data_IF_371358411484
#
_entry.id   IF_371358411484
#
_cell.length_a   1.000
_cell.length_b   1.000
_cell.length_c   1.000
_cell.angle_alpha   90.00
_cell.angle_beta   90.00
_cell.angle_gamma   90.00
#
_symmetry.space_group_name_H-M   'P 1'
#
loop_
_entity.id
_entity.type
_entity.pdbx_description
1 polymer ?
#
# COMPACT_ATOMS: atom_id res chain seq x y z
N UNK A 1 -11.00 -16.29 18.00
CA UNK A 1 -10.18 -15.58 16.88
C UNK A 1 -9.06 -16.82 17.01
N UNK A 2 -8.91 -17.38 16.09
CA UNK A 2 -7.60 -18.16 15.40
C UNK A 2 -6.69 -17.50 14.61
N UNK A 3 -5.66 -17.13 14.70
CA UNK A 3 -5.14 -16.72 13.61
C UNK A 3 -4.96 -17.12 12.46
N UNK A 4 -4.81 -16.63 11.69
CA UNK A 4 -4.20 -17.31 10.30
C UNK A 4 -2.53 -17.95 10.29
N UNK A 5 -2.06 -17.91 11.21
CA UNK A 5 -0.84 -18.22 11.35
C UNK A 5 -1.23 -19.64 12.47
N UNK A 6 -1.84 -19.79 13.32
CA UNK A 6 -2.35 -21.13 13.88
C UNK A 6 -2.79 -22.07 13.44
N UNK A 7 -3.41 -21.85 12.35
CA UNK A 7 -4.21 -23.40 11.35
C UNK A 7 -3.23 -23.78 10.12
N UNK A 8 -2.37 -23.09 9.08
CA UNK A 8 -1.20 -23.20 8.67
C UNK A 8 -0.63 -22.28 8.57
N UNK A 9 1.02 -22.38 9.02
CA UNK A 9 2.17 -21.75 8.59
C UNK A 9 2.47 -21.49 7.09
N UNK A 10 2.23 -22.45 6.24
CA UNK A 10 2.31 -22.13 4.71
C UNK A 10 1.18 -21.01 4.14
N UNK A 11 -0.06 -20.89 4.67
CA UNK A 11 -0.88 -20.08 4.22
C UNK A 11 -0.04 -18.61 4.81
N UNK A 12 0.05 -18.26 6.30
CA UNK A 12 0.85 -17.21 6.86
C UNK A 12 1.94 -16.57 6.43
N UNK A 13 3.17 -17.68 5.91
CA UNK A 13 4.27 -17.30 5.02
C UNK A 13 3.88 -16.70 3.38
N UNK A 14 3.11 -17.62 2.85
CA UNK A 14 2.63 -17.08 1.73
C UNK A 14 1.86 -15.62 1.37
N UNK A 15 1.10 -15.49 2.80
CA UNK A 15 0.04 -13.92 2.72
C UNK A 15 1.30 -12.53 2.79
N UNK A 16 1.93 -13.05 4.03
CA UNK A 16 3.39 -11.63 4.63
C UNK A 16 3.99 -11.72 2.87
N UNK A 17 4.40 -12.73 2.25
CA UNK A 17 5.41 -12.25 0.84
C UNK A 17 4.40 -11.45 0.06
N UNK A 18 3.58 -11.89 -0.25
CA UNK A 18 2.16 -11.22 -1.11
C UNK A 18 1.93 -9.60 -0.47
N UNK A 19 1.95 -9.42 0.60
CA UNK A 19 1.91 -8.14 0.95
C UNK A 19 2.73 -7.21 1.04
N UNK A 20 4.26 -8.10 1.51
CA UNK A 20 5.78 -7.29 0.55
C UNK A 20 5.84 -6.65 0.03
N UNK A 21 5.16 -7.86 -1.33
CA UNK A 21 5.37 -7.16 -2.77
C UNK A 21 4.82 -6.30 -2.81
N UNK A 22 3.37 -6.38 -2.85
CA UNK A 22 2.45 -5.38 -3.13
C UNK A 22 2.74 -3.98 -2.31
N UNK A 23 3.41 -3.95 -0.86
CA UNK A 23 3.85 -3.11 -0.59
C UNK A 23 5.13 -2.40 -1.20
N UNK A 24 5.86 -3.03 -1.50
CA UNK A 24 7.20 -2.68 -2.25
C UNK A 24 6.63 -1.76 -3.87
N UNK A 25 5.59 -2.21 -4.20
CA UNK A 25 5.08 -1.79 -5.88
C UNK A 25 4.31 -0.71 -5.11
N UNK A 26 3.33 -0.89 -4.54
CA UNK A 26 2.93 0.24 -3.60
C UNK A 26 3.50 1.68 -3.87
N UNK A 27 4.29 1.20 -2.78
CA UNK A 27 5.71 2.79 -2.47
C UNK A 27 6.45 3.14 -3.90
N UNK A 28 6.58 2.29 -4.49
CA UNK A 28 7.82 2.71 -5.64
C UNK A 28 6.40 3.03 -6.61
N UNK A 29 5.46 2.74 -7.16
CA UNK A 29 4.23 3.25 -7.63
C UNK A 29 4.00 4.51 -7.31
N UNK A 30 3.31 4.50 -6.31
CA UNK A 30 2.59 6.15 -5.49
C UNK A 30 4.08 7.02 -5.38
N UNK A 31 4.97 6.79 -4.94
CA UNK A 31 6.42 7.86 -5.25
C UNK A 31 6.46 8.00 -6.34
N UNK A 32 6.75 7.19 -7.58
CA UNK A 32 6.89 7.53 -8.82
C UNK A 32 5.60 8.39 -9.48
N UNK A 33 4.05 8.15 -9.12
CA UNK A 33 3.39 9.40 -9.45
C UNK A 33 3.45 10.56 -9.03
N UNK A 34 3.75 10.75 -7.58
CA UNK A 34 3.78 12.01 -6.85
C UNK A 34 5.08 12.39 -7.53
N UNK A 35 6.29 11.49 -7.78
CA UNK A 35 7.03 12.36 -8.48
C UNK A 35 7.25 13.14 -9.88
N UNK A 36 6.34 12.31 -10.65
CA UNK A 36 5.59 12.83 -12.20
C UNK A 36 4.64 14.12 -11.70
N UNK A 37 3.99 13.86 -10.85
CA UNK A 37 2.71 14.77 -10.52
C UNK A 37 3.67 16.18 -10.00
N UNK A 38 5.26 16.36 -9.31
CA UNK A 38 5.58 17.16 -8.99
C UNK A 38 6.47 17.92 -10.40
N UNK A 39 6.95 17.04 -11.30
CA UNK A 39 7.86 17.48 -12.54
C UNK A 39 6.84 17.67 -13.27
N UNK A 40 5.62 17.73 -13.70
CA UNK A 40 4.64 17.85 -15.44
C UNK A 40 3.71 19.24 -14.29
N UNK A 41 3.93 20.33 -15.08
CA UNK A 41 2.92 21.44 -14.48
C UNK A 41 1.78 21.65 -15.49
N UNK A 42 2.18 20.69 -16.29
CA UNK A 42 1.09 20.75 -17.49
C UNK A 42 -0.84 20.21 -16.61
N UNK A 43 -0.34 19.42 -16.10
CA UNK A 43 -1.63 18.40 -15.44
C UNK A 43 -2.33 19.32 -14.49
N UNK A 44 -3.53 19.81 -14.78
CA UNK A 44 -4.72 20.76 -14.50
C UNK A 44 -4.73 20.41 -12.92
N UNK A 45 -4.88 21.85 -12.19
CA UNK A 45 -4.47 21.20 -10.22
C UNK A 45 -5.35 20.36 -9.45
N UNK A 46 -6.39 20.01 -10.28
CA UNK A 46 -7.72 19.55 -9.70
C UNK A 46 -7.10 17.79 -9.74
N UNK A 47 -7.15 17.39 -10.88
CA UNK A 47 -6.57 16.13 -11.16
C UNK A 47 -5.09 15.77 -10.51
N UNK A 48 -4.13 16.45 -10.15
CA UNK A 48 -3.29 16.51 -9.43
C UNK A 48 -3.70 16.18 -8.22
N UNK A 49 -4.36 16.88 -7.18
CA UNK A 49 -5.02 16.80 -5.94
C UNK A 49 -5.61 15.57 -5.56
N UNK A 50 -5.99 15.32 -6.55
CA UNK A 50 -6.97 13.95 -6.95
C UNK A 50 -5.92 13.21 -6.61
N UNK A 51 -4.94 12.69 -7.62
CA UNK A 51 -3.97 11.94 -7.98
C UNK A 51 -2.99 11.67 -6.81
N UNK A 52 -2.43 12.68 -6.17
CA UNK A 52 -1.96 13.07 -4.96
C UNK A 52 -2.35 12.60 -3.90
N UNK A 53 -3.63 12.77 -3.50
CA UNK A 53 -4.41 11.96 -2.37
C UNK A 53 -4.34 10.66 -2.41
N UNK A 54 -5.12 10.11 -3.89
CA UNK A 54 -4.99 8.66 -4.13
C UNK A 54 -3.89 7.81 -3.83
N UNK A 55 -2.05 8.23 -4.06
CA UNK A 55 -1.28 7.86 -4.07
C UNK A 55 -0.93 8.25 -2.26
N UNK A 56 -1.65 8.96 -1.22
CA UNK A 56 -0.75 9.19 0.12
C UNK A 56 -2.00 8.32 0.39
N UNK A 57 -3.12 7.93 0.42
CA UNK A 57 -3.93 6.22 0.93
C UNK A 57 -3.35 5.61 -0.02
N UNK A 58 -3.00 4.85 -0.81
CA UNK A 58 -2.28 3.97 -1.00
C UNK A 58 -0.95 3.52 -0.12
N UNK A 59 -0.06 4.91 0.32
CA UNK A 59 0.75 4.79 1.25
C UNK A 59 0.67 4.89 2.44
N UNK A 60 -0.60 5.11 2.78
CA UNK A 60 -1.18 4.77 4.38
C UNK A 60 -1.67 3.53 4.19
N UNK A 61 -2.62 2.92 3.68
CA UNK A 61 -2.82 1.52 3.31
C UNK A 61 -1.88 0.50 3.50
N UNK A 62 -0.98 0.72 2.87
CA UNK A 62 0.24 0.06 2.79
C UNK A 62 1.10 -0.05 3.79
N UNK A 63 1.44 1.04 4.34
CA UNK A 63 2.41 1.35 5.63
C UNK A 63 1.49 1.05 7.10
N UNK A 64 0.25 1.32 7.27
CA UNK A 64 -0.64 1.15 7.94
C UNK A 64 -1.55 -0.07 7.91
N UNK A 65 -2.49 -0.13 6.82
CA UNK A 65 -3.89 -1.00 7.29
C UNK A 65 -3.18 -2.61 7.16
N UNK A 66 -1.75 -2.87 6.46
CA UNK A 66 -0.96 -4.15 5.95
C UNK A 66 -0.54 -4.55 7.53
N UNK A 67 0.32 -3.77 8.07
CA UNK A 67 0.72 -4.08 9.34
C UNK A 67 -0.47 -4.29 10.54
N UNK A 68 -1.30 -3.62 10.70
CA UNK A 68 -2.87 -3.71 11.41
C UNK A 68 -3.60 -5.37 10.60
N UNK A 69 -3.39 -5.31 9.71
CA UNK A 69 -4.14 -6.59 8.94
C UNK A 69 -3.40 -7.77 9.54
N UNK A 70 -1.97 -7.90 9.46
CA UNK A 70 -1.08 -9.00 10.39
C UNK A 70 -1.05 -9.09 12.12
N UNK A 71 -1.40 -8.17 12.89
CA UNK A 71 -1.20 -7.67 13.89
C UNK A 71 -2.32 -7.22 14.41
N UNK A 72 -3.27 -6.97 14.09
CA UNK A 72 -5.05 -6.83 14.28
C UNK A 72 -5.39 -8.20 14.31
N UNK A 73 -5.77 -8.92 14.82
CA UNK A 73 -6.51 -9.73 15.06
C UNK A 73 -7.90 -9.41 14.15
N UNK A 74 -8.15 -10.05 13.20
CA UNK A 74 -9.26 -10.17 12.59
C UNK A 74 -10.45 -11.28 13.00
#
# INVERSE_FOLDING_TARGET
>A
MRSLFDINYNLGVIYVLIITLLSIAGIAGNSAILYVMKKEPQVKGHARLLMSNMALADLCVTGIANPMCIIGKC
#
